data_IF_908557800368
#
_entry.id   IF_908557800368
#
_cell.length_a   1.000
_cell.length_b   1.000
_cell.length_c   1.000
_cell.angle_alpha   90.00
_cell.angle_beta   90.00
_cell.angle_gamma   90.00
#
_symmetry.space_group_name_H-M   'P 1'
#
loop_
_entity.id
_entity.type
_entity.pdbx_description
1 polymer ?
#
# COMPACT_ATOMS: atom_id res chain seq x y z
N UNK A 1 6.76 -0.91 -19.00
CA UNK A 1 6.07 -0.13 -17.77
C UNK A 1 7.10 0.70 -17.17
N UNK A 2 7.04 2.25 -16.84
CA UNK A 2 7.80 3.41 -16.40
C UNK A 2 8.07 2.18 -14.50
N UNK A 3 8.90 3.26 -14.48
CA UNK A 3 9.62 2.92 -13.01
C UNK A 3 8.94 3.56 -11.72
N UNK A 4 8.12 4.50 -12.12
CA UNK A 4 7.16 5.17 -11.51
C UNK A 4 5.72 4.17 -11.16
N UNK A 5 4.95 4.18 -12.05
CA UNK A 5 3.80 2.93 -12.00
C UNK A 5 4.33 2.00 -11.38
N UNK A 6 5.01 1.16 -11.19
CA UNK A 6 5.57 0.07 -10.48
C UNK A 6 5.48 0.32 -8.88
N UNK A 7 6.39 1.63 -8.88
CA UNK A 7 6.41 1.79 -7.25
C UNK A 7 4.89 2.01 -6.60
N UNK A 8 4.17 2.84 -7.79
CA UNK A 8 2.15 3.31 -7.56
C UNK A 8 1.58 1.69 -7.04
N UNK A 9 2.16 1.04 -8.23
CA UNK A 9 0.98 -0.22 -8.15
C UNK A 9 1.78 -1.10 -6.70
N UNK A 10 3.07 -1.22 -6.56
CA UNK A 10 3.44 -1.79 -5.31
C UNK A 10 3.09 -1.44 -4.33
N UNK A 11 2.21 0.24 -3.88
CA UNK A 11 2.30 0.65 -2.34
C UNK A 11 0.29 1.10 -2.41
N UNK A 12 0.13 0.71 -3.60
CA UNK A 12 -1.53 0.80 -4.17
C UNK A 12 -2.30 -0.34 -4.02
N UNK A 13 -1.37 -1.61 -4.51
CA UNK A 13 -1.88 -3.32 -4.29
C UNK A 13 -1.06 -3.61 -3.33
N UNK A 14 -0.06 -4.11 -4.23
CA UNK A 14 1.01 -5.36 -3.22
C UNK A 14 0.84 -4.85 -1.59
N UNK A 15 1.58 -3.89 -1.53
CA UNK A 15 1.39 -3.28 0.02
C UNK A 15 0.04 -3.67 1.14
N UNK A 16 -0.81 -2.88 0.59
CA UNK A 16 -1.92 -3.29 0.77
C UNK A 16 -2.95 -4.36 1.28
N UNK A 17 -2.27 -5.37 0.19
CA UNK A 17 -2.95 -7.06 0.07
C UNK A 17 -1.69 -7.91 1.32
N UNK A 18 -0.38 -7.49 1.19
CA UNK A 18 0.22 -8.07 2.22
C UNK A 18 -0.38 -7.48 3.31
N UNK A 19 -0.52 -6.63 3.80
CA UNK A 19 -1.26 -5.99 5.15
C UNK A 19 -2.32 -6.73 5.67
N UNK A 20 -3.30 -6.65 4.38
CA UNK A 20 -4.78 -7.29 4.59
C UNK A 20 -4.63 -8.88 4.81
N UNK A 21 -3.58 -9.70 4.18
CA UNK A 21 -3.81 -10.99 4.58
C UNK A 21 -3.15 -11.23 5.73
N UNK A 22 -2.17 -10.20 6.63
CA UNK A 22 -1.82 -10.20 7.73
C UNK A 22 -2.51 -10.18 8.62
N UNK A 23 -3.23 -9.26 9.01
CA UNK A 23 -4.43 -8.78 9.62
C UNK A 23 -5.37 -10.07 9.61
N UNK A 24 -5.67 -10.38 8.02
CA UNK A 24 -6.51 -11.94 8.55
C UNK A 24 -5.86 -13.07 9.07
N UNK A 25 -4.70 -13.58 8.90
CA UNK A 25 -4.16 -14.48 9.47
C UNK A 25 -3.90 -14.11 11.51
N UNK A 26 -3.95 -12.79 11.56
CA UNK A 26 -3.47 -12.30 13.13
C UNK A 26 -5.00 -13.31 13.82
N UNK A 27 -5.94 -12.44 12.86
CA UNK A 27 -7.45 -12.27 13.41
C UNK A 27 -7.53 -13.92 13.59
N UNK A 28 -7.55 -14.78 13.19
CA UNK A 28 -7.79 -16.47 12.37
C UNK A 28 -6.84 -16.90 13.93
N UNK A 29 -5.61 -16.77 13.89
CA UNK A 29 -4.56 -16.97 15.06
C UNK A 29 -5.51 -16.64 16.71
N UNK A 30 -6.29 -15.45 16.69
CA UNK A 30 -6.14 -15.14 17.93
C UNK A 30 -7.81 -15.65 18.22
N UNK A 31 -8.60 -16.74 16.68
CA UNK A 31 -9.75 -16.89 17.28
C UNK A 31 -10.94 -15.63 17.01
N UNK A 32 -10.77 -14.45 16.45
CA UNK A 32 -11.44 -13.43 15.84
C UNK A 32 -12.48 -13.56 15.26
N UNK A 33 -13.80 -13.31 14.85
CA UNK A 33 -14.43 -13.29 13.92
C UNK A 33 -13.91 -12.45 12.72
N UNK A 34 -13.96 -13.49 11.41
CA UNK A 34 -13.85 -12.75 10.13
C UNK A 34 -14.85 -11.85 9.83
N UNK A 35 -14.22 -10.09 10.01
CA UNK A 35 -15.23 -9.09 9.32
C UNK A 35 -14.23 -8.54 8.26
N UNK A 36 -15.04 -9.37 6.81
CA UNK A 36 -14.63 -8.86 5.63
C UNK A 36 -14.97 -7.80 5.32
N UNK A 37 -15.90 -6.66 6.05
CA UNK A 37 -16.10 -5.61 5.82
C UNK A 37 -14.91 -4.41 6.37
N UNK A 38 -14.33 -4.80 7.55
CA UNK A 38 -12.96 -4.41 8.25
C UNK A 38 -12.05 -4.57 7.40
N UNK A 39 -11.50 -5.50 7.00
CA UNK A 39 -10.42 -6.33 6.13
C UNK A 39 -10.68 -5.30 4.54
N UNK A 40 -11.71 -5.03 4.07
CA UNK A 40 -12.07 -4.59 3.07
C UNK A 40 -11.47 -2.46 3.14
N UNK A 41 -11.93 -2.08 4.41
CA UNK A 41 -11.70 -0.71 4.54
C UNK A 41 -10.05 -0.59 4.80
N UNK A 42 -9.19 -1.46 5.88
CA UNK A 42 -8.47 -1.45 5.60
C UNK A 42 -7.52 -1.50 4.58
N UNK A 43 -7.78 -2.42 3.43
CA UNK A 43 -7.18 -2.80 1.88
C UNK A 43 -7.57 -1.00 1.50
N UNK A 44 -8.45 -0.99 1.06
CA UNK A 44 -8.70 0.59 0.70
C UNK A 44 -7.99 1.26 1.34
N UNK A 45 -8.20 2.10 2.68
CA UNK A 45 -7.33 2.91 3.23
C UNK A 45 -5.56 2.89 2.94
N UNK A 46 -4.62 1.81 2.97
CA UNK A 46 -3.85 1.45 3.02
C UNK A 46 -3.71 2.18 1.35
N UNK A 47 -4.34 1.00 0.32
CA UNK A 47 -4.45 1.42 -0.82
C UNK A 47 -4.67 2.74 -1.19
N UNK A 48 -5.51 4.01 -0.72
CA UNK A 48 -5.18 5.11 -1.21
C UNK A 48 -4.82 6.19 -0.64
N UNK A 49 -4.26 5.85 0.61
CA UNK A 49 -2.68 6.07 1.26
C UNK A 49 -1.52 6.31 0.18
N UNK A 50 -1.35 4.68 -0.78
CA UNK A 50 -0.43 4.44 -1.42
C UNK A 50 -0.40 5.25 -2.80
N UNK A 51 -1.75 5.63 -3.31
CA UNK A 51 -1.83 6.77 -4.71
C UNK A 51 -1.87 8.21 -4.02
N UNK A 52 -2.52 8.24 -2.76
CA UNK A 52 -2.46 10.11 -2.43
C UNK A 52 -0.74 10.09 -2.26
N UNK A 53 0.04 9.33 -1.59
CA UNK A 53 1.34 9.64 -0.96
C UNK A 53 2.43 9.24 -1.87
N UNK A 54 2.15 7.90 -2.32
CA UNK A 54 2.99 7.20 -2.83
C UNK A 54 3.63 8.09 -4.07
N UNK A 55 2.85 8.43 -4.87
CA UNK A 55 2.93 9.16 -6.58
C UNK A 55 3.90 10.23 -6.24
N UNK A 56 3.49 11.54 -5.42
CA UNK A 56 4.26 12.57 -4.30
C UNK A 56 5.18 12.90 -4.16
N UNK A 57 5.46 11.18 -3.44
CA UNK A 57 7.04 10.93 -2.24
C UNK A 57 7.81 10.59 -4.21
N UNK A 58 7.32 9.46 -4.59
CA UNK A 58 7.91 9.20 -5.70
C UNK A 58 8.83 10.30 -6.68
N UNK A 59 7.75 11.11 -7.11
CA UNK A 59 8.12 11.98 -7.82
C UNK A 59 8.97 13.31 -7.14
N UNK A 60 8.90 13.31 -6.16
CA UNK A 60 9.42 14.64 -4.96
C UNK A 60 11.27 13.18 -4.58
N UNK A 61 11.25 12.25 -4.77
CA UNK A 61 12.55 12.07 -4.80
C UNK A 61 13.45 11.55 -5.61
N UNK A 62 12.73 11.05 -6.83
CA UNK A 62 13.23 11.12 -8.26
C UNK A 62 13.62 13.12 -8.36
N UNK A 63 13.06 13.43 -8.13
CA UNK A 63 13.82 14.73 -8.63
C UNK A 63 14.61 15.80 -8.22
N UNK A 64 14.77 15.20 -6.54
CA UNK A 64 15.94 15.34 -5.73
C UNK A 64 17.09 14.41 -6.30
N UNK A 65 16.66 13.74 -6.98
CA UNK A 65 18.43 13.04 -7.19
C UNK A 65 19.01 13.46 -8.49
N UNK A 66 17.52 14.13 -9.71
CA UNK A 66 18.33 14.71 -10.75
C UNK A 66 18.72 16.05 -9.92
N UNK A 67 18.19 16.42 -9.00
CA UNK A 67 19.20 17.89 -9.11
C UNK A 67 20.48 17.84 -7.75
N UNK A 68 20.87 16.92 -7.82
CA UNK A 68 21.68 16.52 -7.12
C UNK A 68 22.47 16.08 -8.22
N UNK A 69 22.58 16.06 -9.28
CA UNK A 69 23.75 15.90 -10.59
C UNK A 69 23.87 16.84 -11.57
#
# INVERSE_FOLDING_TARGET
MSKGLKIILLWSLAFPAIITIGRMIIDFILGREMEFISYTAVFLGIGAAGLIFGGPLVYLVTKSKEEKY
#
